data_IF_386381356681
#
_entry.id   IF_386381356681
#
_cell.length_a   1.000
_cell.length_b   1.000
_cell.length_c   1.000
_cell.angle_alpha   90.00
_cell.angle_beta   90.00
_cell.angle_gamma   90.00
#
_symmetry.space_group_name_H-M   'P 1'
#
loop_
_entity.id
_entity.type
_entity.pdbx_description
1 polymer ?
#
# COMPACT_ATOMS: atom_id res chain seq x y z
N UNK A 1 -7.27 -23.61 -11.58
CA UNK A 1 -6.32 -22.48 -10.84
C UNK A 1 -7.20 -21.78 -9.55
N UNK A 2 -7.02 -21.66 -8.20
CA UNK A 2 -7.74 -21.08 -7.35
C UNK A 2 -7.91 -19.79 -7.71
N UNK A 3 -8.84 -18.60 -7.34
CA UNK A 3 -8.76 -17.30 -7.67
C UNK A 3 -8.86 -16.84 -5.98
N UNK A 4 -8.12 -15.98 -5.62
CA UNK A 4 -9.04 -15.03 -4.05
C UNK A 4 -9.12 -14.06 -4.45
N UNK A 5 -9.82 -13.27 -3.59
CA UNK A 5 -10.59 -12.04 -3.69
C UNK A 5 -10.79 -11.69 -2.39
N UNK A 6 -10.53 -10.23 -2.45
CA UNK A 6 -10.80 -9.70 -1.37
C UNK A 6 -12.11 -8.60 -0.97
N UNK A 7 -12.48 -8.54 -0.02
CA UNK A 7 -13.64 -7.49 0.15
C UNK A 7 -15.70 -8.26 -0.61
N UNK A 8 -14.89 -9.33 -1.41
CA UNK A 8 -15.69 -10.07 -2.46
C UNK A 8 -17.58 -9.67 -1.82
N UNK A 9 -18.29 -9.20 -2.40
CA UNK A 9 -19.57 -9.45 -1.83
C UNK A 9 -19.55 -9.07 -0.23
N UNK A 10 -18.79 -8.26 0.17
CA UNK A 10 -18.54 -7.86 1.49
C UNK A 10 -17.78 -9.02 2.73
N UNK A 11 -17.23 -10.12 1.75
CA UNK A 11 -16.29 -11.37 2.70
C UNK A 11 -15.53 -10.74 2.43
N UNK A 12 -14.80 -11.11 3.45
CA UNK A 12 -13.31 -10.39 3.87
C UNK A 12 -12.33 -11.20 3.46
N UNK A 13 -12.40 -12.25 3.02
CA UNK A 13 -11.75 -13.37 2.07
C UNK A 13 -12.11 -14.39 1.34
N UNK A 14 -12.48 -14.74 0.09
CA UNK A 14 -13.14 -15.26 -0.64
C UNK A 14 -12.13 -16.30 -1.45
N UNK A 15 -12.03 -17.31 -1.77
CA UNK A 15 -11.42 -18.48 -2.08
C UNK A 15 -12.22 -19.47 -3.19
N UNK A 16 -11.53 -19.67 -4.33
CA UNK A 16 -12.54 -20.86 -5.08
C UNK A 16 -11.91 -20.60 -6.49
N UNK A 17 -11.75 -22.43 -7.41
CA UNK A 17 -11.28 -22.76 -8.12
C UNK A 17 -12.69 -22.70 -9.17
N UNK A 18 -13.91 -21.80 -8.82
CA UNK A 18 -14.95 -22.34 -9.61
C UNK A 18 -16.01 -23.19 -9.22
N UNK A 19 -15.97 -24.66 -8.55
CA UNK A 19 -16.31 -25.55 -8.13
C UNK A 19 -16.65 -25.32 -6.75
N UNK A 20 -15.15 -25.33 -6.14
CA UNK A 20 -15.18 -25.17 -4.65
C UNK A 20 -14.88 -23.80 -4.01
N UNK A 21 -15.81 -23.58 -2.76
CA UNK A 21 -15.80 -22.19 -2.48
C UNK A 21 -15.16 -21.99 -0.73
N UNK A 22 -14.26 -21.43 -0.68
CA UNK A 22 -14.06 -21.15 0.70
C UNK A 22 -14.07 -19.66 1.45
N UNK A 23 -14.76 -19.31 2.61
CA UNK A 23 -15.45 -18.28 2.88
C UNK A 23 -14.33 -17.91 4.22
N UNK A 24 -13.86 -16.91 4.42
CA UNK A 24 -12.87 -16.65 5.67
C UNK A 24 -13.38 -15.56 6.25
N UNK A 25 -14.35 -15.62 6.94
CA UNK A 25 -14.76 -14.35 8.14
C UNK A 25 -13.42 -14.08 9.12
N UNK A 26 -13.34 -12.80 9.16
CA UNK A 26 -11.60 -12.62 10.28
C UNK A 26 -12.32 -11.12 11.36
N UNK A 27 -12.36 -11.98 12.26
CA UNK A 27 -12.49 -11.13 13.68
C UNK A 27 -11.69 -10.94 15.03
N UNK A 28 -10.48 -9.79 14.26
CA UNK A 28 -10.03 -9.44 15.09
C UNK A 28 -10.38 -8.16 15.95
N UNK A 29 -10.71 -8.43 17.20
CA UNK A 29 -11.46 -7.43 17.96
C UNK A 29 -12.69 -7.31 17.72
N UNK A 30 -13.41 -7.70 16.87
CA UNK A 30 -14.45 -7.33 16.16
C UNK A 30 -15.94 -7.87 16.56
N UNK A 31 -16.94 -7.31 17.08
CA UNK A 31 -18.16 -7.72 16.75
C UNK A 31 -19.00 -8.99 16.11
N UNK A 32 -20.10 -9.45 15.75
CA UNK A 32 -20.63 -10.37 14.70
C UNK A 32 -21.36 -9.17 14.45
N UNK A 33 -21.68 -9.48 12.81
CA UNK A 33 -22.61 -8.50 12.57
C UNK A 33 -23.91 -9.43 12.05
N UNK A 34 -24.75 -8.80 12.20
CA UNK A 34 -26.48 -9.74 11.49
C UNK A 34 -26.45 -10.70 10.51
N UNK A 35 -26.70 -11.58 10.68
CA UNK A 35 -26.83 -13.08 9.66
C UNK A 35 -25.64 -12.82 8.25
N UNK A 36 -24.69 -12.93 9.21
CA UNK A 36 -23.06 -12.17 8.18
C UNK A 36 -22.76 -13.36 7.42
N UNK A 37 -22.46 -14.51 8.41
CA UNK A 37 -22.10 -15.61 7.57
C UNK A 37 -23.71 -16.58 7.17
N UNK A 38 -24.79 -16.50 7.26
CA UNK A 38 -25.68 -16.69 6.50
C UNK A 38 -25.92 -15.84 4.89
N UNK A 39 -25.23 -14.73 5.27
CA UNK A 39 -25.53 -14.17 3.97
C UNK A 39 -24.39 -14.31 3.21
N UNK A 40 -23.51 -15.03 3.22
CA UNK A 40 -22.40 -15.55 2.88
C UNK A 40 -22.76 -16.76 1.94
N UNK A 41 -23.03 -17.58 2.75
CA UNK A 41 -23.46 -18.73 2.12
C UNK A 41 -24.50 -18.84 0.99
N UNK A 42 -25.37 -17.86 1.43
CA UNK A 42 -26.43 -17.85 0.40
C UNK A 42 -26.42 -17.21 -0.55
N UNK A 43 -25.15 -16.18 -0.57
CA UNK A 43 -24.76 -15.33 -1.95
C UNK A 43 -24.26 -16.54 -2.77
N UNK A 44 -23.47 -16.78 -1.90
CA UNK A 44 -22.20 -18.46 -2.87
C UNK A 44 -23.14 -19.21 -3.21
N UNK A 45 -24.12 -19.87 -2.60
CA UNK A 45 -24.94 -20.45 -2.98
C UNK A 45 -25.86 -20.57 -4.05
N UNK A 46 -26.36 -19.56 -4.07
CA UNK A 46 -27.05 -18.55 -5.27
C UNK A 46 -26.31 -18.89 -6.55
N UNK A 47 -25.08 -18.01 -6.22
CA UNK A 47 -23.84 -17.82 -7.39
C UNK A 47 -23.66 -19.32 -8.56
N UNK A 48 -23.73 -20.40 -7.45
CA UNK A 48 -23.43 -21.39 -8.41
C UNK A 48 -24.65 -22.31 -9.12
N UNK A 49 -25.79 -22.06 -8.50
CA UNK A 49 -26.96 -22.49 -9.01
C UNK A 49 -27.36 -21.49 -10.44
N UNK A 50 -26.99 -20.14 -10.86
CA UNK A 50 -26.50 -19.45 -11.51
C UNK A 50 -26.04 -20.17 -12.57
N UNK A 51 -24.96 -20.24 -12.83
CA UNK A 51 -23.71 -20.50 -13.32
C UNK A 51 -23.99 -22.25 -14.01
N UNK A 52 -24.94 -23.00 -13.47
CA UNK A 52 -25.44 -24.03 -13.77
C UNK A 52 -26.96 -23.90 -14.83
N UNK A 53 -27.26 -22.80 -14.66
CA UNK A 53 -28.43 -22.94 -15.33
C UNK A 53 -28.07 -22.06 -17.35
N UNK A 54 -26.97 -21.48 -17.44
CA UNK A 54 -26.78 -21.19 -18.55
C UNK A 54 -26.56 -22.31 -19.37
N UNK A 55 -26.78 -23.58 -19.50
CA UNK A 55 -26.76 -24.44 -20.72
C UNK A 55 -27.92 -24.98 -20.49
N UNK A 56 -28.84 -25.06 -21.32
CA UNK A 56 -29.96 -25.64 -22.39
C UNK A 56 -31.10 -24.59 -21.41
N UNK A 57 -31.69 -23.88 -22.47
CA UNK A 57 -32.99 -23.44 -22.52
C UNK A 57 -33.57 -24.95 -23.35
N UNK A 58 -34.08 -25.88 -22.92
CA UNK A 58 -35.08 -26.69 -23.73
C UNK A 58 -36.72 -27.13 -22.58
N UNK A 59 -37.34 -26.52 -22.34
CA UNK A 59 -38.73 -27.34 -22.35
C UNK A 59 -38.82 -27.75 -20.65
N UNK A 60 -39.78 -27.26 -19.88
CA UNK A 60 -40.90 -27.63 -19.18
C UNK A 60 -40.42 -28.58 -18.13
N UNK A 61 -41.48 -28.41 -17.16
CA UNK A 61 -42.08 -29.03 -16.15
C UNK A 61 -41.20 -30.37 -15.36
N UNK A 62 -40.55 -29.88 -14.25
CA UNK A 62 -39.91 -30.84 -13.16
C UNK A 62 -39.26 -30.08 -12.64
N UNK A 63 -39.61 -28.77 -11.98
CA UNK A 63 -38.81 -27.66 -11.69
C UNK A 63 -38.66 -27.41 -9.77
N UNK A 64 -39.40 -27.95 -9.06
CA UNK A 64 -38.70 -27.41 -7.68
C UNK A 64 -37.91 -28.42 -7.02
N UNK A 65 -38.18 -30.40 -7.37
CA UNK A 65 -37.46 -30.86 -7.09
C UNK A 65 -36.06 -30.86 -7.45
N UNK A 66 -35.21 -30.32 -8.80
CA UNK A 66 -33.96 -30.31 -9.65
C UNK A 66 -33.55 -28.98 -9.06
N UNK A 67 -34.29 -27.97 -8.64
CA UNK A 67 -33.77 -26.30 -7.63
C UNK A 67 -33.26 -26.54 -6.36
N UNK A 68 -33.93 -27.45 -5.92
CA UNK A 68 -33.44 -28.31 -4.57
C UNK A 68 -32.69 -29.36 -4.27
N UNK A 69 -32.44 -29.62 -4.98
CA UNK A 69 -30.90 -30.86 -5.65
C UNK A 69 -29.84 -29.91 -6.11
N UNK A 70 -30.11 -28.92 -6.80
CA UNK A 70 -28.84 -28.16 -7.05
C UNK A 70 -28.37 -27.56 -5.78
N UNK A 71 -29.36 -26.71 -5.40
CA UNK A 71 -29.06 -25.99 -4.24
C UNK A 71 -28.57 -27.07 -3.35
N UNK A 72 -28.57 -28.46 -2.50
CA UNK A 72 -28.23 -28.91 -1.73
C UNK A 72 -26.50 -29.06 -2.19
N UNK A 73 -26.75 -29.41 -3.75
CA UNK A 73 -25.04 -29.32 -4.00
C UNK A 73 -24.30 -28.45 -3.97
N UNK A 74 -24.99 -27.03 -3.79
CA UNK A 74 -24.14 -25.91 -4.00
C UNK A 74 -23.47 -25.66 -2.80
N UNK A 75 -24.55 -25.99 -1.10
CA UNK A 75 -24.16 -25.60 -0.23
C UNK A 75 -23.01 -26.69 -0.05
N UNK A 76 -22.40 -27.73 -0.31
CA UNK A 76 -21.61 -29.21 -0.16
C UNK A 76 -20.29 -28.55 -0.57
N UNK A 77 -20.38 -27.88 -1.55
CA UNK A 77 -18.85 -27.25 -2.17
C UNK A 77 -18.31 -25.78 -1.80
N UNK A 78 -18.96 -25.74 -0.22
CA UNK A 78 -18.97 -24.55 0.70
C UNK A 78 -18.34 -25.14 1.35
N UNK A 79 -17.32 -24.58 2.31
CA UNK A 79 -16.47 -24.34 3.38
C UNK A 79 -16.67 -23.10 4.04
N UNK A 80 -16.61 -22.37 5.58
CA UNK A 80 -16.60 -21.57 6.16
C UNK A 80 -15.44 -21.59 6.97
N UNK A 81 -14.52 -20.97 7.21
CA UNK A 81 -13.44 -20.46 7.87
C UNK A 81 -14.13 -19.80 8.78
N UNK A 82 -14.38 -19.56 10.16
CA UNK A 82 -13.93 -18.14 11.02
C UNK A 82 -13.04 -18.58 11.75
N UNK A 83 -12.61 -17.17 11.20
CA UNK A 83 -10.50 -16.93 12.13
C UNK A 83 -10.91 -15.68 13.12
N UNK A 84 -10.35 -16.15 14.59
CA UNK A 84 -10.64 -15.04 15.44
C UNK A 84 -9.21 -15.01 16.23
N UNK A 85 -8.67 -14.12 16.86
CA UNK A 85 -7.14 -13.80 17.54
C UNK A 85 -7.43 -15.68 18.21
N UNK A 86 -8.36 -15.88 19.63
CA UNK A 86 -8.66 -16.71 19.84
C UNK A 86 -9.61 -17.80 20.00
N UNK A 87 -9.79 -18.75 20.30
CA UNK A 87 -10.66 -20.11 20.32
C UNK A 87 -12.14 -18.91 20.23
N UNK A 88 -12.94 -18.89 19.40
CA UNK A 88 -14.53 -18.80 19.69
C UNK A 88 -15.15 -18.66 18.32
N UNK A 89 -16.56 -19.42 18.45
CA UNK A 89 -17.43 -19.17 17.05
C UNK A 89 -18.43 -17.90 17.20
N UNK A 90 -18.82 -18.26 15.86
CA UNK A 90 -20.12 -17.18 15.88
C UNK A 90 -21.17 -17.07 16.25
N UNK A 91 -21.42 -15.87 16.58
CA UNK A 91 -22.89 -15.60 17.41
C UNK A 91 -24.41 -16.34 16.57
N UNK A 92 -25.14 -16.75 17.19
CA UNK A 92 -26.15 -16.94 16.76
C UNK A 92 -26.67 -15.84 15.26
N UNK A 93 -26.09 -14.29 16.25
CA UNK A 93 -26.68 -13.05 15.26
C UNK A 93 -26.14 -13.32 14.10
N UNK A 94 -24.82 -13.63 13.90
CA UNK A 94 -24.16 -13.94 12.83
C UNK A 94 -24.69 -14.89 12.02
N UNK A 95 -24.71 -15.94 12.77
CA UNK A 95 -24.75 -17.58 11.81
C UNK A 95 -26.74 -17.28 11.36
N UNK A 96 -27.53 -16.51 11.85
CA UNK A 96 -28.91 -16.44 11.34
C UNK A 96 -29.60 -17.77 11.46
N UNK A 97 -30.56 -18.21 10.29
CA UNK A 97 -30.82 -19.16 10.22
C UNK A 97 -29.69 -20.94 10.48
N UNK A 98 -28.50 -20.91 10.41
CA UNK A 98 -27.23 -22.07 10.74
C UNK A 98 -27.04 -22.36 12.06
N UNK A 99 -26.87 -23.38 12.46
CA UNK A 99 -26.47 -24.15 13.47
C UNK A 99 -25.27 -24.84 13.21
N UNK A 100 -24.21 -24.72 14.19
CA UNK A 100 -22.37 -25.61 14.18
C UNK A 100 -23.00 -26.58 14.82
N UNK A 101 -22.86 -27.70 14.24
CA UNK A 101 -22.84 -29.25 14.85
C UNK A 101 -21.38 -29.48 13.99
N UNK A 102 -20.65 -30.38 15.18
CA UNK A 102 -19.45 -30.32 14.96
C UNK A 102 -18.27 -29.28 13.92
N UNK A 103 -18.07 -29.94 13.15
CA UNK A 103 -17.13 -29.88 11.88
C UNK A 103 -18.61 -28.84 10.95
N UNK A 104 -19.43 -28.44 10.82
CA UNK A 104 -21.07 -28.27 9.65
C UNK A 104 -21.13 -27.21 10.27
N UNK A 105 -21.92 -26.26 9.51
CA UNK A 105 -23.13 -25.42 9.51
C UNK A 105 -24.31 -26.38 9.13
N UNK A 106 -25.29 -26.61 9.76
CA UNK A 106 -26.93 -27.17 8.64
C UNK A 106 -28.29 -25.97 9.34
N UNK A 107 -28.89 -26.18 8.46
CA UNK A 107 -29.96 -26.08 8.04
C UNK A 107 -30.93 -26.73 7.76
N UNK A 108 -32.10 -27.57 8.31
CA UNK A 108 -32.48 -28.63 7.62
C UNK A 108 -31.85 -29.48 7.05
N UNK A 109 -31.82 -30.19 5.44
CA UNK A 109 -30.98 -31.11 5.06
C UNK A 109 -29.73 -30.16 4.35
N UNK A 110 -29.68 -28.89 4.07
CA UNK A 110 -28.48 -28.65 3.98
C UNK A 110 -27.14 -28.50 4.85
N UNK A 111 -26.20 -28.48 4.17
CA UNK A 111 -24.83 -28.68 5.21
C UNK A 111 -23.62 -27.77 4.56
N UNK A 112 -23.29 -27.11 4.70
CA UNK A 112 -22.22 -26.93 4.83
C UNK A 112 -20.28 -26.88 5.99
N UNK A 113 -19.32 -27.05 4.93
CA UNK A 113 -18.06 -27.45 5.81
C UNK A 113 -18.24 -25.98 6.83
N UNK A 114 -17.29 -26.42 8.11
CA UNK A 114 -17.44 -25.50 9.52
C UNK A 114 -16.15 -25.49 9.59
N UNK A 115 -15.11 -24.80 9.91
CA UNK A 115 -14.00 -24.42 10.83
C UNK A 115 -14.10 -23.38 11.65
N UNK A 116 -14.07 -23.31 13.02
CA UNK A 116 -13.38 -22.12 13.61
C UNK A 116 -12.18 -22.09 13.98
N UNK A 117 -11.18 -21.28 13.35
CA UNK A 117 -9.95 -21.71 13.69
C UNK A 117 -9.14 -20.19 13.99
N UNK A 118 -8.04 -20.41 14.72
CA UNK A 118 -7.00 -19.36 15.59
C UNK A 118 -5.81 -18.76 15.09
N UNK A 119 -5.58 -17.78 14.91
CA UNK A 119 -3.88 -17.02 14.39
C UNK A 119 -3.08 -17.75 15.55
N UNK A 120 -3.34 -17.68 16.76
CA UNK A 120 -2.76 -18.33 17.87
C UNK A 120 -2.49 -19.57 17.56
N UNK A 121 -3.21 -20.63 17.25
CA UNK A 121 -3.08 -21.72 16.82
C UNK A 121 -2.67 -22.13 15.44
N UNK A 122 -3.69 -22.30 14.65
CA UNK A 122 -3.69 -22.92 13.15
C UNK A 122 -3.07 -21.95 12.25
N UNK A 123 -2.77 -20.47 12.24
CA UNK A 123 -1.97 -20.04 11.45
C UNK A 123 -0.87 -19.52 11.65
N UNK A 124 -0.94 -19.44 13.31
CA UNK A 124 0.90 -20.08 13.66
C UNK A 124 1.25 -20.83 13.26
N UNK A 125 1.02 -21.84 13.24
CA UNK A 125 1.21 -23.40 12.37
C UNK A 125 1.51 -23.60 11.10
N UNK A 126 0.37 -22.60 10.43
CA UNK A 126 1.08 -22.95 8.80
C UNK A 126 2.10 -21.57 8.73
N UNK A 127 2.08 -21.09 9.08
CA UNK A 127 3.28 -20.06 9.47
C UNK A 127 4.67 -20.91 9.14
N UNK A 128 4.99 -20.98 10.01
CA UNK A 128 6.21 -21.95 10.63
C UNK A 128 5.88 -23.11 9.71
N UNK A 129 5.62 -24.04 9.51
CA UNK A 129 5.24 -24.89 8.07
C UNK A 129 5.40 -24.41 6.68
N UNK A 130 5.08 -23.26 6.37
CA UNK A 130 5.42 -22.37 5.30
C UNK A 130 7.04 -22.22 5.56
N UNK A 131 7.61 -21.80 6.48
CA UNK A 131 8.40 -21.48 6.04
C UNK A 131 9.95 -22.62 6.70
N UNK A 132 9.47 -23.36 6.98
CA UNK A 132 10.30 -24.64 6.39
C UNK A 132 10.26 -25.56 5.15
N UNK A 133 8.99 -24.80 4.56
CA UNK A 133 9.03 -25.05 2.89
C UNK A 133 9.76 -24.31 2.36
N UNK A 134 9.93 -22.74 2.71
CA UNK A 134 10.36 -21.90 1.79
C UNK A 134 11.91 -21.08 2.15
N UNK A 135 12.44 -21.62 3.30
CA UNK A 135 13.85 -20.89 3.59
C UNK A 135 14.79 -20.35 2.92
N UNK A 136 14.83 -21.00 1.55
CA UNK A 136 15.57 -20.89 0.42
C UNK A 136 15.27 -19.79 0.18
N UNK A 137 14.49 -19.02 0.00
CA UNK A 137 13.53 -17.93 -0.71
C UNK A 137 13.68 -16.87 0.13
N UNK A 138 14.37 -16.18 0.51
CA UNK A 138 15.00 -15.01 1.14
C UNK A 138 14.08 -14.06 1.21
N UNK A 139 13.31 -13.72 0.79
CA UNK A 139 12.01 -12.07 0.29
C UNK A 139 10.84 -13.03 0.81
N UNK A 140 10.49 -14.46 0.54
CA UNK A 140 9.11 -14.61 1.28
C UNK A 140 9.30 -15.49 2.59
N UNK A 141 10.45 -15.48 2.99
CA UNK A 141 10.93 -15.73 4.46
C UNK A 141 10.72 -15.13 4.64
N UNK A 142 11.13 -13.99 4.89
CA UNK A 142 11.35 -12.66 5.30
C UNK A 142 9.93 -12.28 5.66
N UNK A 143 9.20 -12.12 4.34
CA UNK A 143 7.32 -11.78 4.34
C UNK A 143 6.95 -12.60 5.57
N UNK A 144 7.01 -13.85 5.57
CA UNK A 144 6.53 -15.08 6.43
C UNK A 144 7.05 -14.85 7.92
N UNK A 145 7.89 -14.07 8.17
CA UNK A 145 8.33 -13.74 9.40
C UNK A 145 7.62 -12.48 10.16
N UNK A 146 7.72 -11.72 8.98
CA UNK A 146 6.89 -10.13 9.43
C UNK A 146 5.59 -10.63 9.58
N UNK A 147 4.82 -11.62 8.92
CA UNK A 147 3.92 -11.94 8.92
C UNK A 147 3.37 -12.52 10.63
N UNK A 148 4.19 -13.69 10.94
CA UNK A 148 4.35 -14.32 11.90
C UNK A 148 4.37 -13.23 13.43
N UNK A 149 4.99 -12.02 13.46
CA UNK A 149 5.06 -11.11 14.40
C UNK A 149 3.76 -10.54 14.50
N UNK A 150 3.13 -9.81 13.25
CA UNK A 150 2.13 -9.45 13.57
C UNK A 150 0.91 -10.73 14.00
N UNK A 151 0.95 -11.74 13.82
CA UNK A 151 0.19 -12.37 14.51
C UNK A 151 0.37 -12.57 16.09
N UNK A 152 1.89 -12.57 16.06
CA UNK A 152 1.97 -12.58 17.75
C UNK A 152 1.87 -11.52 18.88
N UNK A 153 1.73 -10.24 17.59
CA UNK A 153 1.35 -9.17 18.15
C UNK A 153 -0.42 -8.90 18.49
N UNK A 154 -1.14 -9.07 17.45
CA UNK A 154 -2.81 -9.88 17.69
C UNK A 154 -3.11 -10.29 18.67
N UNK A 155 -2.08 -11.63 18.55
CA UNK A 155 -2.57 -12.41 20.24
C UNK A 155 -1.92 -12.06 21.47
N UNK A 156 -1.42 -11.05 21.53
CA UNK A 156 -0.97 -10.63 22.81
C UNK A 156 -0.05 -11.28 23.48
N UNK A 157 0.78 -12.09 22.67
CA UNK A 157 2.33 -13.22 22.88
C UNK A 157 3.36 -12.25 22.11
N UNK A 158 3.51 -11.39 21.67
CA UNK A 158 4.97 -10.15 21.65
C UNK A 158 4.46 -8.63 21.75
N UNK A 159 5.02 -8.02 22.52
CA UNK A 159 4.92 -6.61 22.51
C UNK A 159 4.70 -6.07 20.87
N UNK A 160 4.07 -4.64 21.14
CA UNK A 160 3.57 -4.53 19.37
C UNK A 160 5.14 -3.03 19.25
N UNK A 161 6.31 -2.85 20.13
CA UNK A 161 7.41 -2.72 19.37
C UNK A 161 8.45 -3.35 19.68
N UNK A 162 8.64 -4.36 18.65
CA UNK A 162 9.83 -4.83 18.17
C UNK A 162 10.75 -3.61 17.87
N UNK A 163 12.11 -3.51 18.01
CA UNK A 163 12.53 -2.62 17.58
C UNK A 163 13.53 -3.62 16.49
N UNK A 164 14.06 -2.71 15.17
CA UNK A 164 14.57 -3.11 14.24
C UNK A 164 15.91 -4.37 14.57
N UNK A 165 16.57 -3.83 15.84
CA UNK A 165 17.63 -3.77 16.45
C UNK A 165 17.46 -5.13 16.86
N UNK A 166 16.38 -5.39 17.66
CA UNK A 166 15.88 -6.37 18.47
C UNK A 166 15.68 -7.61 17.49
N UNK A 167 14.87 -7.22 16.38
CA UNK A 167 14.45 -8.30 14.97
C UNK A 167 15.66 -9.07 14.81
N UNK A 168 16.49 -7.94 14.28
CA UNK A 168 17.52 -8.49 13.60
C UNK A 168 18.55 -9.36 14.72
N UNK A 169 18.21 -8.79 15.97
CA UNK A 169 19.21 -9.71 17.13
C UNK A 169 18.46 -10.45 17.45
N UNK A 170 17.41 -10.92 17.77
CA UNK A 170 16.99 -11.65 19.20
C UNK A 170 16.97 -13.45 17.92
N UNK A 171 17.29 -13.51 17.28
CA UNK A 171 16.95 -14.84 15.98
C UNK A 171 17.98 -15.59 16.36
N UNK A 172 18.67 -16.20 17.38
CA UNK A 172 20.35 -16.29 17.62
C UNK A 172 20.70 -17.31 16.13
N UNK A 173 19.57 -18.43 15.43
CA UNK A 173 19.82 -19.08 14.49
C UNK A 173 19.58 -18.43 13.07
N UNK A 174 19.35 -17.32 13.18
CA UNK A 174 19.11 -16.44 12.17
C UNK A 174 19.63 -15.40 11.73
N UNK A 175 20.60 -14.73 12.57
CA UNK A 175 21.27 -13.31 12.83
C UNK A 175 21.85 -13.30 11.46
N UNK A 176 22.57 -14.22 10.95
CA UNK A 176 23.49 -13.97 9.76
C UNK A 176 22.70 -13.53 8.47
N UNK A 177 21.87 -14.14 8.36
CA UNK A 177 20.79 -14.14 7.32
C UNK A 177 19.91 -12.47 7.58
N UNK A 178 19.62 -12.23 8.98
CA UNK A 178 19.07 -10.90 9.14
C UNK A 178 19.58 -9.88 8.60
N UNK A 179 21.14 -9.99 9.05
CA UNK A 179 22.56 -8.47 8.53
C UNK A 179 22.78 -9.10 6.94
N UNK A 180 22.34 -10.10 6.05
CA UNK A 180 22.80 -9.95 5.06
C UNK A 180 21.51 -9.66 4.57
N UNK A 181 20.13 -9.59 4.19
CA UNK A 181 18.61 -8.66 4.47
C UNK A 181 19.49 -7.17 4.98
N UNK A 182 19.83 -6.72 5.61
CA UNK A 182 20.15 -5.56 6.45
C UNK A 182 21.34 -4.88 5.31
N UNK A 183 22.20 -5.62 4.79
CA UNK A 183 23.31 -5.21 4.31
C UNK A 183 22.52 -4.63 2.83
N UNK A 184 21.87 -5.95 2.30
CA UNK A 184 21.12 -5.70 0.84
C UNK A 184 20.59 -4.53 0.62
N UNK A 185 19.91 -4.06 1.60
CA UNK A 185 18.88 -2.91 1.61
C UNK A 185 20.11 -1.65 1.51
N UNK A 186 21.17 -1.75 2.77
CA UNK A 186 21.36 -0.45 2.46
C UNK A 186 22.44 -0.33 1.61
N UNK A 187 23.34 -1.36 0.56
CA UNK A 187 23.57 -1.56 -0.23
C UNK A 187 22.99 -1.08 -1.06
N UNK A 188 21.40 -0.88 -1.42
CA UNK A 188 20.17 -1.10 -2.30
C UNK A 188 19.68 0.59 -2.21
N UNK A 189 20.30 1.23 -0.95
CA UNK A 189 19.24 2.44 -0.84
C UNK A 189 19.15 3.34 -1.59
N UNK A 190 19.81 3.89 -2.98
CA UNK A 190 19.88 4.75 -3.61
C UNK A 190 18.54 4.56 -4.67
N UNK A 191 18.73 2.69 -5.28
CA UNK A 191 17.94 2.18 -5.88
C UNK A 191 16.33 1.99 -5.41
N UNK A 192 16.40 1.88 -4.39
CA UNK A 192 14.99 1.87 -3.40
C UNK A 192 14.47 3.23 -3.18
N UNK A 193 15.01 4.19 -2.57
CA UNK A 193 14.73 5.83 -3.16
C UNK A 193 14.12 5.85 -4.88
N UNK A 194 14.90 6.18 -5.10
CA UNK A 194 14.55 6.07 -6.83
C UNK A 194 13.30 5.52 -7.00
N UNK A 195 13.37 4.08 -6.95
CA UNK A 195 11.51 3.34 -7.45
C UNK A 195 10.76 3.47 -5.86
N UNK A 196 10.97 4.03 -5.14
CA UNK A 196 9.78 4.58 -3.98
C UNK A 196 9.36 5.76 -4.43
N UNK A 197 10.52 7.16 -5.40
CA UNK A 197 9.95 8.37 -5.77
C UNK A 197 9.10 8.25 -7.24
N UNK A 198 9.53 6.97 -8.17
CA UNK A 198 8.49 6.54 -9.29
C UNK A 198 7.80 6.00 -8.36
N UNK A 199 7.20 5.66 -8.08
CA UNK A 199 6.22 4.65 -7.56
C UNK A 199 5.13 5.47 -7.17
N UNK A 200 5.46 6.70 -6.28
CA UNK A 200 4.36 7.73 -5.63
C UNK A 200 4.30 8.84 -7.04
N UNK A 201 5.23 9.01 -7.58
CA UNK A 201 4.94 10.29 -9.07
C UNK A 201 4.03 9.27 -9.99
N UNK A 202 3.93 8.42 -10.32
CA UNK A 202 3.00 7.64 -11.03
C UNK A 202 1.41 7.25 -10.07
N UNK A 203 1.42 6.80 -8.85
CA UNK A 203 0.23 6.85 -8.09
C UNK A 203 -0.50 7.98 -7.99
N UNK A 204 0.38 9.31 -8.24
CA UNK A 204 -0.27 10.57 -8.37
C UNK A 204 -0.40 11.26 -9.66
N UNK A 205 -0.24 11.08 -10.85
CA UNK A 205 0.40 11.22 -11.63
C UNK A 205 -1.29 12.03 -12.09
N UNK A 206 -2.47 11.18 -12.59
CA UNK A 206 -3.57 11.94 -12.42
C UNK A 206 -3.89 13.20 -12.10
N UNK A 207 -3.54 13.29 -10.64
CA UNK A 207 -3.38 14.64 -9.50
C UNK A 207 -2.82 15.44 -9.75
N UNK A 208 -1.53 15.52 -10.36
CA UNK A 208 -0.80 16.06 -10.73
C UNK A 208 -1.35 16.90 -12.07
N UNK A 209 -1.57 16.32 -12.89
CA UNK A 209 -1.78 16.36 -14.13
C UNK A 209 -3.51 17.43 -14.05
N UNK A 210 -4.29 16.89 -13.45
CA UNK A 210 -5.63 17.95 -12.97
C UNK A 210 -5.51 19.15 -12.19
N UNK A 211 -4.01 19.09 -12.01
CA UNK A 211 -4.18 20.40 -11.00
C UNK A 211 -3.33 21.65 -11.57
N UNK A 212 -2.57 21.19 -12.88
CA UNK A 212 -2.12 22.22 -13.79
C UNK A 212 -0.28 21.87 -13.73
N UNK A 213 -0.16 20.86 -13.09
CA UNK A 213 1.34 20.40 -12.92
C UNK A 213 1.74 19.41 -13.94
N UNK A 214 2.86 19.26 -14.31
CA UNK A 214 3.46 18.54 -15.21
C UNK A 214 4.84 17.72 -14.66
N UNK A 215 4.98 16.55 -14.59
CA UNK A 215 6.29 15.82 -14.37
C UNK A 215 7.40 16.15 -15.32
N UNK A 216 8.24 16.23 -14.51
CA UNK A 216 9.80 16.53 -15.47
C UNK A 216 10.71 15.58 -14.68
N UNK A 217 10.86 14.67 -15.77
CA UNK A 217 12.44 13.79 -15.52
C UNK A 217 13.56 14.07 -15.74
N UNK A 218 14.34 14.27 -14.76
CA UNK A 218 15.94 14.43 -15.43
C UNK A 218 16.80 13.42 -14.86
N UNK A 219 17.71 13.55 -16.05
CA UNK A 219 18.88 12.23 -15.78
C UNK A 219 19.83 12.75 -14.49
N UNK A 220 19.96 11.78 -13.56
CA UNK A 220 20.95 11.54 -12.53
C UNK A 220 22.50 11.58 -12.77
N UNK A 221 22.87 11.72 -14.28
CA UNK A 221 24.09 12.06 -14.84
C UNK A 221 24.33 13.34 -15.39
N UNK A 222 23.43 14.16 -15.19
CA UNK A 222 23.77 15.37 -15.98
C UNK A 222 24.68 15.69 -16.14
N UNK A 223 25.66 16.50 -17.20
CA UNK A 223 26.93 16.64 -17.86
C UNK A 223 27.88 17.58 -16.47
N UNK A 224 28.53 17.26 -15.77
CA UNK A 224 29.29 18.64 -15.18
C UNK A 224 30.15 19.61 -15.81
N UNK A 225 29.20 20.82 -15.14
CA UNK A 225 29.67 21.84 -15.48
C UNK A 225 31.13 22.14 -16.12
N UNK A 226 31.76 23.24 -17.04
CA UNK A 226 33.06 23.25 -17.15
C UNK A 226 34.20 23.46 -16.03
N UNK A 227 33.96 23.44 -14.92
CA UNK A 227 34.50 23.65 -13.19
C UNK A 227 33.98 22.63 -12.87
N UNK A 228 33.77 21.58 -13.01
CA UNK A 228 33.45 20.45 -12.09
C UNK A 228 32.21 20.96 -10.42
N UNK A 229 31.90 22.09 -10.93
CA UNK A 229 30.87 22.76 -9.42
C UNK A 229 29.40 22.45 -9.45
N UNK A 230 28.97 22.27 -10.30
CA UNK A 230 27.42 21.61 -9.79
C UNK A 230 26.92 20.49 -9.85
N UNK A 231 27.38 20.15 -8.67
CA UNK A 231 26.93 18.98 -7.87
C UNK A 231 25.18 18.17 -7.86
N UNK A 232 24.42 19.03 -8.48
CA UNK A 232 23.01 18.56 -8.00
C UNK A 232 22.11 18.20 -9.09
N UNK A 233 21.69 17.14 -8.76
CA UNK A 233 20.86 16.74 -10.31
C UNK A 233 18.75 16.87 -9.87
N UNK A 234 17.97 16.98 -10.19
CA UNK A 234 16.31 16.76 -9.71
C UNK A 234 16.01 15.93 -10.36
N UNK A 235 16.17 14.72 -10.32
CA UNK A 235 15.61 13.47 -11.22
C UNK A 235 14.07 12.79 -11.21
N UNK A 236 13.41 14.05 -9.94
CA UNK A 236 12.03 14.35 -9.98
C UNK A 236 11.52 15.70 -9.78
N UNK A 237 10.69 16.17 -10.90
CA UNK A 237 10.50 17.69 -10.59
C UNK A 237 9.37 17.75 -11.09
N UNK A 238 8.24 18.20 -10.07
CA UNK A 238 6.55 18.65 -10.54
C UNK A 238 6.63 20.14 -10.11
N UNK A 239 6.63 20.85 -11.58
CA UNK A 239 6.48 22.25 -11.90
C UNK A 239 5.33 22.41 -12.35
N UNK A 240 4.91 24.26 -12.33
CA UNK A 240 3.78 24.09 -12.70
C UNK A 240 3.09 24.11 -14.48
N UNK A 241 2.46 23.86 -15.50
CA UNK A 241 2.66 23.16 -17.04
C UNK A 241 3.16 25.28 -17.35
N UNK A 242 1.68 26.42 -16.38
CA UNK A 242 2.35 27.71 -17.05
C UNK A 242 2.69 28.40 -16.22
N UNK A 243 4.21 28.53 -16.32
CA UNK A 243 5.49 28.97 -15.42
C UNK A 243 5.83 30.02 -16.20
N UNK A 244 5.97 31.24 -15.72
CA UNK A 244 7.07 32.37 -15.90
C UNK A 244 8.47 31.96 -15.93
N UNK A 245 9.20 33.04 -16.36
CA UNK A 245 11.01 33.02 -16.17
C UNK A 245 11.60 31.85 -14.86
N UNK A 246 10.68 32.29 -13.95
CA UNK A 246 11.04 31.70 -12.41
C UNK A 246 9.92 31.18 -11.91
N UNK A 247 10.27 29.95 -11.39
CA UNK A 247 9.11 29.26 -10.62
C UNK A 247 9.58 28.30 -9.30
N UNK A 248 8.66 28.17 -8.54
CA UNK A 248 8.44 27.10 -7.52
C UNK A 248 8.04 25.94 -8.03
N UNK A 249 9.09 24.26 -7.92
CA UNK A 249 8.47 23.44 -8.29
C UNK A 249 8.55 22.63 -6.97
N UNK A 250 8.20 21.40 -6.71
CA UNK A 250 8.15 20.16 -5.51
C UNK A 250 9.26 19.28 -6.35
N UNK A 251 10.61 19.21 -5.79
CA UNK A 251 11.72 18.54 -6.48
C UNK A 251 12.10 17.52 -5.52
N UNK A 252 12.67 16.65 -6.04
CA UNK A 252 13.66 15.52 -5.22
C UNK A 252 15.26 15.71 -5.48
N UNK A 253 16.20 16.57 -4.72
CA UNK A 253 18.03 16.38 -5.15
C UNK A 253 18.96 14.81 -4.87
N UNK A 254 19.32 14.97 -5.92
CA UNK A 254 20.17 13.69 -5.52
C UNK A 254 21.57 14.42 -6.32
N UNK A 255 22.62 14.32 -5.46
CA UNK A 255 23.98 14.43 -4.94
C UNK A 255 24.70 14.09 -6.19
N UNK A 256 24.96 14.52 -7.07
CA UNK A 256 25.89 13.53 -8.22
C UNK A 256 27.47 12.84 -7.68
N UNK A 257 27.75 13.72 -7.34
CA UNK A 257 29.42 13.05 -6.92
C UNK A 257 29.26 12.42 -5.68
N UNK A 258 27.94 12.19 -4.54
CA UNK A 258 28.43 11.12 -3.70
C UNK A 258 27.56 9.80 -4.30
N UNK A 259 26.84 9.92 -5.38
CA UNK A 259 25.58 9.43 -6.27
C UNK A 259 24.63 8.56 -5.11
N UNK A 260 24.31 9.92 -4.26
CA UNK A 260 23.44 10.00 -3.13
C UNK A 260 22.08 10.96 -3.52
N UNK A 261 20.95 10.53 -3.06
CA UNK A 261 19.63 11.35 -2.58
C UNK A 261 20.08 12.01 -1.44
N UNK A 262 19.45 13.30 -1.13
CA UNK A 262 19.73 14.22 0.04
C UNK A 262 18.77 14.22 0.56
N UNK A 263 18.03 15.08 -0.25
CA UNK A 263 16.24 16.26 0.43
C UNK A 263 15.60 16.10 -1.05
N UNK A 264 14.48 16.44 -0.40
CA UNK A 264 13.25 17.04 -1.36
C UNK A 264 12.58 17.99 -0.67
N UNK A 265 11.85 18.64 -1.45
CA UNK A 265 10.81 19.59 -0.78
C UNK A 265 10.53 20.87 -2.17
N UNK A 266 10.18 21.76 -1.81
CA UNK A 266 9.71 22.94 -2.41
C UNK A 266 10.76 23.99 -3.19
N UNK A 267 11.29 24.25 -3.80
CA UNK A 267 12.66 25.52 -4.21
C UNK A 267 12.18 26.12 -5.52
N UNK A 268 13.06 27.74 -5.84
CA UNK A 268 12.96 27.95 -7.22
C UNK A 268 13.79 27.56 -8.36
N UNK A 269 13.21 27.29 -9.01
CA UNK A 269 14.04 27.30 -10.52
C UNK A 269 13.58 28.43 -11.91
N UNK A 270 14.64 28.26 -12.86
CA UNK A 270 14.66 29.00 -13.74
C UNK A 270 14.73 28.67 -15.21
N UNK A 271 13.56 28.84 -15.68
CA UNK A 271 13.41 28.30 -17.08
C UNK A 271 14.35 28.02 -17.81
N UNK A 272 15.01 26.75 -18.55
CA UNK A 272 15.58 26.79 -19.46
C UNK A 272 17.06 27.06 -19.44
N UNK A 273 17.42 27.27 -17.81
CA UNK A 273 19.08 27.48 -17.44
C UNK A 273 19.46 26.06 -16.49
N UNK A 274 20.50 26.01 -17.64
CA UNK A 274 21.41 24.40 -16.75
C UNK A 274 22.56 24.89 -15.53
N UNK A 275 22.25 26.40 -15.51
CA UNK A 275 22.92 27.41 -14.45
C UNK A 275 22.15 27.89 -13.01
N UNK A 276 23.37 27.76 -11.88
CA UNK A 276 22.69 28.43 -11.04
C UNK A 276 22.54 29.57 -11.08
N UNK A 277 21.13 30.04 -10.58
CA UNK A 277 20.68 31.30 -10.12
C UNK A 277 21.72 32.64 -10.07
N UNK A 278 21.58 33.51 -10.42
CA UNK A 278 22.78 34.82 -9.65
C UNK A 278 22.30 35.22 -8.58
N UNK A 279 23.03 35.27 -7.31
CA UNK A 279 22.75 35.64 -6.07
C UNK A 279 21.89 36.97 -6.05
N UNK A 280 22.51 38.39 -7.17
CA UNK A 280 21.38 39.31 -7.02
C UNK A 280 20.29 39.50 -7.42
N UNK A 281 19.68 38.37 -8.47
CA UNK A 281 18.64 37.87 -8.55
C UNK A 281 17.73 37.29 -7.73
N UNK A 282 18.34 35.95 -6.41
CA UNK A 282 18.21 35.60 -5.53
C UNK A 282 17.08 36.50 -4.62
N UNK A 283 17.92 37.73 -3.46
CA UNK A 283 17.83 38.33 -3.49
C UNK A 283 16.78 39.41 -4.05
N UNK A 284 16.34 40.06 -5.52
CA UNK A 284 15.48 40.93 -5.89
C UNK A 284 14.19 39.65 -5.64
N UNK A 285 14.32 38.57 -6.13
CA UNK A 285 12.69 37.85 -5.70
C UNK A 285 12.49 37.70 -4.31
N UNK A 286 13.74 37.22 -3.57
CA UNK A 286 12.97 37.61 -2.48
C UNK A 286 11.95 38.41 -1.15
N UNK A 287 12.86 39.77 -1.53
CA UNK A 287 11.69 41.41 -1.78
C UNK A 287 10.76 41.20 -2.58
N UNK A 288 10.48 40.87 -3.65
CA UNK A 288 9.50 40.90 -4.33
C UNK A 288 8.23 40.17 -3.86
N UNK A 289 9.12 38.87 -3.47
CA UNK A 289 7.60 37.60 -3.22
C UNK A 289 7.28 37.77 -1.70
N UNK A 290 8.44 38.46 -0.86
CA UNK A 290 8.02 39.35 0.60
C UNK A 290 8.09 37.70 0.98
N UNK A 291 9.14 37.16 0.81
CA UNK A 291 9.16 35.36 1.87
C UNK A 291 10.52 35.29 2.66
N UNK A 292 11.25 34.51 3.05
CA UNK A 292 12.32 34.82 3.60
C UNK A 292 13.44 34.14 2.73
N UNK A 293 13.25 32.80 2.46
CA UNK A 293 14.36 32.22 1.49
C UNK A 293 13.68 31.05 0.11
N UNK A 294 14.21 31.29 -0.79
CA UNK A 294 13.40 30.63 -1.72
C UNK A 294 14.89 29.39 -2.84
N UNK A 295 16.24 29.39 -2.24
CA UNK A 295 16.96 28.41 -2.46
C UNK A 295 16.36 26.55 -2.59
N UNK A 296 15.39 27.03 -0.68
CA UNK A 296 14.38 25.91 -0.54
C UNK A 296 13.17 26.73 0.18
N UNK A 297 11.77 26.76 -0.11
CA UNK A 297 11.10 28.06 -0.03
C UNK A 297 10.83 27.44 1.39
N UNK A 298 11.02 28.65 2.14
CA UNK A 298 10.69 29.49 3.52
C UNK A 298 9.93 30.72 3.89
N UNK A 299 8.72 30.50 4.10
CA UNK A 299 7.84 31.45 4.10
C UNK A 299 8.20 33.02 5.30
N UNK A 300 8.91 32.25 6.65
CA UNK A 300 9.21 33.06 7.87
C UNK A 300 9.73 32.36 8.39
N UNK A 301 10.90 31.60 8.19
CA UNK A 301 11.96 30.93 9.13
C UNK A 301 11.51 29.94 9.87
N UNK A 302 9.87 29.38 9.99
CA UNK A 302 9.18 28.64 10.74
C UNK A 302 8.73 27.89 9.79
N UNK A 303 8.16 27.76 8.22
CA UNK A 303 7.55 27.35 7.46
C UNK A 303 8.36 26.77 6.37
N UNK A 304 9.29 25.83 6.58
CA UNK A 304 10.31 25.24 5.57
C UNK A 304 9.43 24.07 4.72
N UNK A 305 10.28 24.20 3.47
CA UNK A 305 9.87 23.00 2.34
C UNK A 305 11.08 22.24 1.78
N UNK A 306 11.74 21.92 2.99
CA UNK A 306 12.96 21.38 2.94
C UNK A 306 12.67 19.95 4.12
N UNK A 307 13.02 18.35 3.35
CA UNK A 307 12.98 17.70 3.59
C UNK A 307 14.22 16.81 3.60
N UNK A 308 14.86 16.03 4.77
CA UNK A 308 15.99 15.46 4.60
C UNK A 308 15.38 14.03 4.66
N UNK A 309 16.08 12.72 3.88
CA UNK A 309 16.28 11.53 3.19
C UNK A 309 15.97 10.39 4.34
N UNK A 310 16.92 10.94 5.07
CA UNK A 310 17.53 10.22 6.31
C UNK A 310 16.66 10.26 7.31
N UNK A 311 15.27 10.86 7.61
CA UNK A 311 14.41 11.10 8.09
C UNK A 311 13.12 10.85 7.83
N UNK A 312 12.38 11.20 6.18
CA UNK A 312 10.74 11.15 6.35
C UNK A 312 10.91 10.88 4.79
N UNK A 313 11.68 10.15 4.67
CA UNK A 313 10.98 9.65 3.11
C UNK A 313 10.12 8.88 3.12
N UNK A 314 9.10 8.23 4.13
CA UNK A 314 7.41 8.15 4.50
C UNK A 314 6.71 9.37 4.23
N UNK A 315 7.37 10.61 4.39
CA UNK A 315 6.57 11.69 4.25
C UNK A 315 6.53 12.24 2.79
N UNK A 316 7.23 11.50 1.72
CA UNK A 316 7.10 12.11 0.79
C UNK A 316 5.70 12.40 0.06
N UNK A 317 5.39 11.12 0.44
CA UNK A 317 3.78 11.49 -0.55
C UNK A 317 2.24 12.57 0.37
N UNK A 318 2.64 12.13 1.34
CA UNK A 318 1.85 13.26 2.05
C UNK A 318 2.50 15.10 1.98
N UNK A 319 3.64 15.12 1.71
CA UNK A 319 4.35 16.63 1.37
C UNK A 319 4.11 16.77 -0.03
N UNK A 320 4.15 16.37 -0.79
CA UNK A 320 4.02 16.11 -2.68
C UNK A 320 2.53 16.54 -2.51
N UNK A 321 1.11 15.93 -2.09
CA UNK A 321 0.14 16.11 -1.87
C UNK A 321 0.00 17.59 -0.87
N UNK A 322 0.66 18.11 -0.32
CA UNK A 322 -0.10 19.07 0.42
C UNK A 322 0.48 20.29 -0.43
N UNK A 323 2.04 20.27 -1.45
CA UNK A 323 2.42 20.93 -2.11
C UNK A 323 1.20 21.09 -3.56
N UNK A 324 0.66 19.94 -3.76
CA UNK A 324 -0.41 20.02 -5.37
C UNK A 324 -1.73 20.94 -4.39
N UNK A 325 -1.80 21.10 -3.42
CA UNK A 325 -3.16 21.49 -2.82
C UNK A 325 -2.83 22.70 -2.23
N UNK A 326 -1.66 23.36 -2.28
CA UNK A 326 -1.35 24.64 -1.38
C UNK A 326 -1.75 26.06 -2.71
N UNK A 327 -2.74 26.59 -2.42
CA UNK A 327 -2.58 27.87 -2.59
C UNK A 327 -2.30 28.90 -2.57
N UNK A 328 -1.30 28.91 -1.86
CA UNK A 328 -0.08 29.65 -1.08
C UNK A 328 0.80 29.82 -2.73
N UNK A 329 1.37 28.31 -2.68
CA UNK A 329 2.44 28.30 -3.45
C UNK A 329 1.98 28.63 -5.11
N UNK A 330 0.42 28.32 -5.28
CA UNK A 330 -0.23 28.57 -6.67
C UNK A 330 -0.25 29.92 -6.57
N UNK A 331 -0.54 30.96 -5.78
CA UNK A 331 -0.23 32.56 -5.75
C UNK A 331 1.22 32.98 -5.59
N UNK A 332 1.87 32.46 -5.60
CA UNK A 332 4.16 32.80 -5.66
C UNK A 332 4.14 32.69 -6.89
N UNK A 333 3.49 31.43 -7.68
CA UNK A 333 3.63 31.05 -8.75
C UNK A 333 2.66 31.98 -10.15
N UNK A 334 1.90 32.17 -9.41
CA UNK A 334 1.37 33.28 -10.57
C UNK A 334 1.87 34.74 -10.43
N UNK A 335 2.31 35.03 -9.17
CA UNK A 335 3.07 36.66 -9.32
C UNK A 335 4.74 36.58 -9.60
N UNK A 336 5.14 35.01 -9.80
CA UNK A 336 5.99 34.77 -10.60
C UNK A 336 5.96 35.54 -12.41
N UNK A 337 5.07 35.24 -12.72
CA UNK A 337 4.80 35.11 -14.05
C UNK A 337 5.09 36.28 -14.58
N UNK A 338 4.69 37.40 -13.71
CA UNK A 338 5.12 39.05 -13.74
C UNK A 338 6.59 39.47 -13.97
N UNK A 339 7.24 38.61 -13.18
CA UNK A 339 8.57 39.37 -12.61
C UNK A 339 9.62 39.27 -13.85
N UNK A 340 9.98 40.50 -14.34
CA UNK A 340 11.10 40.82 -15.30
C UNK A 340 12.56 40.67 -14.76
N UNK A 341 12.97 40.60 -13.52
CA UNK A 341 14.25 40.80 -13.47
C UNK A 341 14.93 42.19 -12.76
#
# INVERSE_FOLDING_TARGET
NARVYKEYKNIDVYITNGERHIIVENKIWAGDQDRQIERYIEIIAKEQSRDSSDIESSELESSENVAQQELSQAYENIAVLYLAPYKRNPSKYSLGKWEIQGDSLVNGDNKVRFKAITYKEEILAWIENSQAKVGCITSLNAALLFYKDVVQIITNTKENTMSIEKFLTDNKENMQENMEIAFEILKNRENIIESYCEAIVEKCREQIESKDFEIVKTSKDEKMDRWNRNDLSYPFMIKPKNCGKYYFAFCVEHYIQKGKYNCYGVRIFEQDSDSNMDDNIYSKIIEYLNVEEIWWLNYNQKDWWYYEFDTSITELESKLQTFLDSSNIKALNEKLKEYQG
#
